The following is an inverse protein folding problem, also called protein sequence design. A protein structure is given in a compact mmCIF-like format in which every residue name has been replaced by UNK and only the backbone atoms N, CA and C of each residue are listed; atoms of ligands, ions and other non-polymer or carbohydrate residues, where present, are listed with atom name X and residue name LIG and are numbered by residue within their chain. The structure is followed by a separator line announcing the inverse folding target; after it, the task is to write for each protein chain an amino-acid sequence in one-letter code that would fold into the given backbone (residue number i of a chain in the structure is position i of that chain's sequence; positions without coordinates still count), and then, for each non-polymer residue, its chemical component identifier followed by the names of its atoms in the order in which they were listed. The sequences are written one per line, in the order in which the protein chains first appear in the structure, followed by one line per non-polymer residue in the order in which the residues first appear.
data_IF_407289136099
#
_entry.id   IF_407289136099
#
_cell.length_a   1.000
_cell.length_b   1.000
_cell.length_c   1.000
_cell.angle_alpha   90.00
_cell.angle_beta   90.00
_cell.angle_gamma   90.00
#
_symmetry.space_group_name_H-M   'P 1'
#
loop_
_entity.id
_entity.type
_entity.pdbx_description
1 polymer ?
#
# COMPACT_ATOMS: atom_id res chain seq x y z
N UNK A 1 -0.91 -4.71 -10.82
CA UNK A 1 0.27 -5.77 -11.15
C UNK A 1 0.62 -6.97 -10.42
N UNK A 2 1.61 -7.65 -10.31
CA UNK A 2 1.36 -9.04 -9.45
C UNK A 2 2.20 -8.39 -8.35
N UNK A 3 1.60 -8.94 -7.03
CA UNK A 3 2.54 -8.54 -5.71
C UNK A 3 3.62 -8.47 -5.65
N UNK A 4 4.42 -9.36 -6.27
CA UNK A 4 6.36 -9.16 -6.18
C UNK A 4 6.43 -7.68 -6.85
N UNK A 5 5.87 -7.33 -7.66
CA UNK A 5 5.88 -5.97 -8.34
C UNK A 5 5.65 -4.56 -7.56
N UNK A 6 4.39 -4.80 -6.72
CA UNK A 6 4.28 -4.09 -5.96
C UNK A 6 5.00 -4.12 -4.47
N UNK A 7 5.71 -4.98 -3.91
CA UNK A 7 6.74 -5.29 -3.22
C UNK A 7 7.94 -4.26 -3.59
N UNK A 8 8.44 -4.88 -5.15
CA UNK A 8 9.59 -3.98 -5.51
C UNK A 8 9.38 -2.55 -5.63
N UNK A 9 8.02 -1.95 -5.95
CA UNK A 9 7.82 -0.54 -6.21
C UNK A 9 8.04 0.48 -4.29
N UNK A 10 7.29 -0.50 -4.12
CA UNK A 10 7.35 -0.20 -2.22
C UNK A 10 8.86 -0.51 -1.61
N UNK A 11 9.71 -0.90 -1.82
CA UNK A 11 10.96 -0.92 -1.35
C UNK A 11 11.80 0.31 -2.17
N UNK A 12 11.92 0.11 -3.63
CA UNK A 12 12.65 1.23 -4.20
C UNK A 12 12.20 3.01 -3.71
N UNK A 13 10.61 2.33 -3.70
CA UNK A 13 10.23 3.91 -3.31
C UNK A 13 10.86 4.35 -2.25
N UNK A 14 10.59 3.50 -1.01
CA UNK A 14 11.36 4.41 0.24
C UNK A 14 13.39 4.41 -0.02
N UNK A 15 13.75 3.68 -0.68
CA UNK A 15 15.35 3.88 -0.67
C UNK A 15 14.97 4.88 -1.35
N UNK A 16 14.58 5.45 -2.48
CA UNK A 16 14.77 6.82 -3.14
C UNK A 16 13.99 7.78 -2.39
N UNK A 17 12.84 7.83 -1.72
CA UNK A 17 12.07 9.49 -1.32
C UNK A 17 12.32 9.36 0.38
N UNK A 18 12.79 8.23 1.15
CA UNK A 18 13.21 8.91 2.19
C UNK A 18 14.30 9.74 2.22
N UNK A 19 15.68 9.55 1.91
CA UNK A 19 16.43 10.39 1.96
C UNK A 19 16.39 11.72 1.64
N UNK A 20 15.49 12.18 0.40
CA UNK A 20 15.13 13.44 -0.04
C UNK A 20 14.17 14.15 0.95
N UNK A 21 13.37 13.26 2.02
CA UNK A 21 12.24 13.56 2.77
C UNK A 21 13.15 14.13 4.51
N UNK A 22 14.76 13.67 4.37
CA UNK A 22 15.68 14.20 5.11
C UNK A 22 15.98 12.80 6.66
N UNK A 23 15.26 11.54 5.53
CA UNK A 23 15.54 10.39 6.45
C UNK A 23 16.66 9.54 5.89
N UNK A 24 16.89 8.75 6.50
CA UNK A 24 17.52 7.37 6.13
C UNK A 24 16.81 6.23 6.15
N UNK A 25 17.11 5.54 4.60
CA UNK A 25 16.31 4.08 5.03
C UNK A 25 17.16 3.09 5.64
N UNK A 26 16.45 1.79 6.19
CA UNK A 26 16.32 0.78 6.60
C UNK A 26 16.07 -0.07 6.52
N UNK A 27 15.94 -1.15 7.34
CA UNK A 27 14.83 -2.55 7.19
C UNK A 27 14.03 -2.33 7.49
N UNK A 28 13.96 -1.35 8.62
CA UNK A 28 12.09 -1.31 9.09
C UNK A 28 11.16 -0.21 8.31
N UNK A 29 12.22 0.57 7.68
CA UNK A 29 11.47 1.73 6.91
C UNK A 29 10.94 0.92 5.74
N UNK A 30 11.85 0.08 4.87
CA UNK A 30 11.77 -0.57 4.00
C UNK A 30 10.72 -1.66 3.85
N UNK A 31 10.71 -2.76 5.08
CA UNK A 31 9.79 -3.16 5.56
C UNK A 31 8.74 -2.65 5.45
N UNK A 32 8.36 -1.71 6.08
CA UNK A 32 6.88 -0.59 6.34
C UNK A 32 6.05 -0.13 5.08
N UNK A 33 7.02 -0.13 3.91
CA UNK A 33 6.66 0.23 2.56
C UNK A 33 6.50 -0.82 1.87
N UNK A 34 6.97 -2.09 1.76
CA UNK A 34 6.83 -3.10 1.36
C UNK A 34 5.57 -3.60 1.94
N UNK A 35 5.23 -3.94 2.45
CA UNK A 35 3.62 -4.37 3.84
C UNK A 35 3.17 -3.19 3.08
N UNK A 36 2.80 -2.18 3.25
CA UNK A 36 2.00 -0.88 2.76
C UNK A 36 1.53 -1.26 1.49
N UNK A 37 2.58 -1.36 0.48
CA UNK A 37 1.90 -1.46 -1.04
C UNK A 37 1.95 -3.19 -1.29
N UNK A 38 1.66 -3.93 -0.39
CA UNK A 38 0.63 -5.50 -0.43
C UNK A 38 -0.69 -4.97 0.07
N UNK A 39 -0.99 -4.01 1.25
CA UNK A 39 -2.20 -4.34 1.32
C UNK A 39 -3.46 -3.79 0.73
N UNK A 40 -3.40 -3.23 -0.37
CA UNK A 40 -4.62 -2.87 -1.17
C UNK A 40 -5.15 -4.17 -1.75
N UNK A 41 -4.05 -4.90 -2.50
CA UNK A 41 -3.96 -6.49 -2.97
C UNK A 41 -4.49 -7.09 -2.14
N UNK A 42 -4.36 -7.38 -1.29
CA UNK A 42 -5.44 -7.90 0.03
C UNK A 42 -7.01 -8.25 -0.04
N UNK A 43 -7.55 -7.07 -0.96
CA UNK A 43 -8.89 -7.28 -1.35
C UNK A 43 -9.67 -8.41 -2.56
N UNK A 44 -8.56 -8.74 -3.02
CA UNK A 44 -8.49 -10.07 -3.92
C UNK A 44 -9.35 -10.80 -3.56
N UNK A 45 -10.39 -11.46 -4.75
CA UNK A 45 -10.85 -12.44 -3.78
C UNK A 45 -10.11 -13.83 -3.86
N UNK A 46 -9.46 -13.64 -4.79
CA UNK A 46 -8.39 -15.25 -4.49
C UNK A 46 -6.96 -14.75 -3.87
N UNK A 47 -7.11 -13.67 -2.92
CA UNK A 47 -5.97 -13.82 -1.97
C UNK A 47 -6.08 -14.89 -0.73
N UNK A 48 -5.21 -15.39 -0.80
CA UNK A 48 -5.45 -16.43 0.60
C UNK A 48 -5.72 -15.82 1.82
N UNK A 49 -5.42 -14.95 2.24
CA UNK A 49 -6.29 -14.27 3.67
C UNK A 49 -7.65 -14.10 3.86
N UNK A 50 -7.82 -13.37 2.30
CA UNK A 50 -9.59 -13.08 2.24
C UNK A 50 -10.02 -14.45 1.85
N UNK A 51 -9.58 -15.43 1.33
CA UNK A 51 -10.39 -16.95 1.22
C UNK A 51 -10.17 -17.44 2.92
N UNK A 52 -9.12 -17.77 3.81
CA UNK A 52 -9.19 -18.06 4.96
C UNK A 52 -10.01 -16.95 6.12
N UNK A 53 -10.02 -15.38 6.16
CA UNK A 53 -10.63 -15.02 7.15
C UNK A 53 -12.21 -14.94 6.66
N UNK A 54 -12.66 -14.78 5.36
CA UNK A 54 -14.21 -14.46 5.38
C UNK A 54 -15.00 -15.75 5.34
N UNK A 55 -15.61 -15.63 6.41
CA UNK A 55 -16.60 -16.90 7.07
C UNK A 55 -17.81 -17.49 5.65
N UNK A 56 -18.09 -16.25 4.58
CA UNK A 56 -19.11 -16.39 3.52
C UNK A 56 -18.65 -16.12 2.62
N UNK A 57 -18.32 -16.90 1.52
CA UNK A 57 -17.25 -16.11 0.03
C UNK A 57 -18.10 -15.40 -0.56
N UNK A 58 -19.14 -14.54 -0.60
CA UNK A 58 -19.68 -14.08 -1.04
C UNK A 58 -19.93 -12.64 -1.40
N UNK A 59 -20.62 -11.52 -1.90
CA UNK A 59 -20.87 -9.96 -1.31
C UNK A 59 -21.42 -9.51 -0.20
N UNK A 60 -22.51 -10.59 -0.04
CA UNK A 60 -23.26 -10.01 1.47
C UNK A 60 -22.19 -10.37 2.72
N UNK A 61 -22.18 -11.74 2.14
CA UNK A 61 -20.98 -12.39 3.34
C UNK A 61 -20.22 -11.55 4.10
N UNK A 62 -18.91 -10.81 2.65
CA UNK A 62 -18.17 -9.65 3.11
C UNK A 62 -18.92 -8.25 3.81
N UNK A 63 -20.13 -7.86 3.25
CA UNK A 63 -20.56 -6.81 3.43
C UNK A 63 -21.17 -6.84 5.34
N UNK A 64 -21.86 -8.63 5.46
CA UNK A 64 -21.72 -8.29 7.23
C UNK A 64 -20.71 -8.74 8.09
N UNK A 65 -20.06 -9.22 7.53
CA UNK A 65 -18.25 -9.49 8.21
C UNK A 65 -17.55 -8.29 8.63
N UNK A 66 -17.77 -7.17 7.81
CA UNK A 66 -17.04 -6.45 8.05
C UNK A 66 -17.65 -5.22 8.84
N UNK A 67 -18.96 -5.11 8.30
CA UNK A 67 -20.51 -4.35 9.02
C UNK A 67 -20.46 -4.56 10.52
N UNK A 68 -20.61 -6.26 10.72
CA UNK A 68 -20.61 -6.66 11.78
C UNK A 68 -19.25 -6.05 12.81
N UNK A 69 -18.47 -6.52 12.53
CA UNK A 69 -16.76 -5.92 13.15
C UNK A 69 -17.25 -4.13 13.28
N UNK A 70 -17.34 -3.82 12.38
CA UNK A 70 -17.32 -1.87 12.60
C UNK A 70 -18.92 -1.40 13.86
N UNK A 71 -19.71 -2.62 13.31
CA UNK A 71 -20.82 -1.99 14.87
C UNK A 71 -20.20 -2.84 15.86
N UNK A 72 -20.14 -4.26 16.30
CA UNK A 72 -19.03 -4.33 17.40
C UNK A 72 -18.31 -3.31 18.28
N UNK A 73 -17.28 -2.96 17.42
CA UNK A 73 -16.24 -1.81 17.86
C UNK A 73 -17.28 -0.47 18.45
N UNK A 74 -18.00 0.09 17.68
CA UNK A 74 -19.12 0.82 18.14
C UNK A 74 -19.56 0.66 19.31
N UNK A 75 -20.20 -0.68 19.54
CA UNK A 75 -21.18 -0.77 20.84
C UNK A 75 -20.07 -1.12 21.52
N UNK A 76 -18.44 -1.70 21.64
CA UNK A 76 -17.55 -1.77 22.49
C UNK A 76 -16.93 -0.21 22.98
N UNK A 77 -16.89 0.24 22.35
CA UNK A 77 -16.02 1.69 22.59
C UNK A 77 -16.57 2.99 22.48
N UNK A 78 -18.39 2.47 21.74
CA UNK A 78 -18.99 4.32 21.90
C UNK A 78 -18.34 4.85 20.54
N UNK A 79 -19.70 5.64 19.72
CA UNK A 79 -18.73 6.83 18.81
C UNK A 79 -18.51 7.73 19.14
N UNK A 80 -18.25 8.45 20.22
CA UNK A 80 -17.51 9.00 20.77
C UNK A 80 -16.18 9.33 20.59
N UNK A 81 -15.28 8.32 20.62
CA UNK A 81 -14.34 7.81 20.49
C UNK A 81 -13.89 7.69 18.45
N UNK A 82 -12.89 9.01 18.76
CA UNK A 82 -12.72 9.35 17.13
C UNK A 82 -11.73 7.98 16.29
N UNK A 83 -11.23 7.05 17.35
CA UNK A 83 -10.13 6.59 16.00
C UNK A 83 -11.49 5.43 16.02
N UNK A 84 -12.49 4.68 17.09
CA UNK A 84 -13.25 3.64 16.93
C UNK A 84 -14.03 3.99 15.87
N UNK A 85 -14.51 5.06 15.43
CA UNK A 85 -15.58 5.96 14.36
C UNK A 85 -14.71 5.64 13.06
N UNK A 86 -13.42 6.20 13.27
CA UNK A 86 -12.74 6.01 11.85
C UNK A 86 -12.58 4.82 11.40
N UNK A 87 -11.96 3.77 12.16
CA UNK A 87 -12.22 2.04 11.59
C UNK A 87 -13.64 1.63 11.62
N UNK A 88 -14.40 2.06 12.11
CA UNK A 88 -15.66 1.15 11.75
C UNK A 88 -16.41 2.04 10.44
N UNK A 89 -16.03 3.23 10.42
CA UNK A 89 -16.40 4.05 8.68
C UNK A 89 -15.46 3.52 7.54
N UNK A 90 -14.36 2.70 7.97
CA UNK A 90 -13.52 2.49 7.34
C UNK A 90 -13.76 0.99 7.11
N UNK A 91 -14.01 0.16 7.83
CA UNK A 91 -14.46 -1.16 7.55
C UNK A 91 -15.81 -1.84 7.01
N UNK A 92 -16.77 -0.70 7.70
CA UNK A 92 -17.90 -0.26 5.96
C UNK A 92 -18.13 0.06 5.28
N UNK A 93 -16.79 0.76 4.80
CA UNK A 93 -16.57 1.31 3.40
C UNK A 93 -15.81 -0.07 2.75
N UNK A 94 -15.07 -0.43 3.60
CA UNK A 94 -14.67 -1.73 2.71
C UNK A 94 -15.83 -3.18 2.38
N UNK A 95 -16.44 -3.18 3.37
CA UNK A 95 -17.46 -4.10 3.21
C UNK A 95 -18.56 -3.98 1.91
N UNK A 96 -18.58 -2.53 1.78
CA UNK A 96 -19.30 -2.29 0.48
C UNK A 96 -19.16 -1.56 -0.36
N UNK A 97 -17.68 -2.00 -0.68
CA UNK A 97 -16.78 -1.97 -1.87
C UNK A 97 -16.51 -2.94 -2.87
N UNK A 98 -16.45 -2.94 -3.93
CA UNK A 98 -16.51 -3.67 -5.07
C UNK A 98 -15.09 -4.40 -5.00
N UNK A 99 -14.33 -5.39 -5.21
CA UNK A 99 -12.80 -5.71 -5.56
C UNK A 99 -12.34 -4.94 -6.53
N UNK A 100 -11.25 -4.15 -5.90
CA UNK A 100 -9.80 -3.19 -6.38
C UNK A 100 -10.52 -2.00 -6.60
N UNK A 101 -11.59 -1.37 -5.98
CA UNK A 101 -12.22 -0.02 -5.75
C UNK A 101 -11.54 0.41 -4.67
N UNK A 102 -12.04 0.79 -3.24
CA UNK A 102 -12.02 1.89 -2.60
C UNK A 102 -10.63 1.74 -1.86
N UNK A 103 -9.87 0.47 -1.89
CA UNK A 103 -8.93 0.57 -1.35
C UNK A 103 -7.49 0.67 -2.67
N UNK A 104 -7.97 1.49 -3.89
CA UNK A 104 -7.22 1.65 -5.01
C UNK A 104 -7.72 2.72 -5.40
N UNK A 105 -8.66 3.76 -4.65
CA UNK A 105 -8.61 5.17 -4.73
C UNK A 105 -7.88 5.77 -3.55
N UNK A 106 -8.08 7.03 -4.06
CA UNK A 106 -7.45 8.04 -3.60
C UNK A 106 -7.76 8.48 -1.99
N UNK A 107 -9.18 8.34 -1.85
CA UNK A 107 -10.21 8.48 -1.14
C UNK A 107 -9.75 7.24 0.36
N UNK A 108 -9.91 6.04 -0.40
CA UNK A 108 -9.46 4.64 0.44
C UNK A 108 -8.15 4.83 1.03
N UNK A 109 -7.14 4.83 0.54
CA UNK A 109 -5.75 5.08 0.20
C UNK A 109 -5.29 6.37 1.58
N UNK A 110 -6.03 7.22 1.46
CA UNK A 110 -5.84 8.18 2.62
C UNK A 110 -6.60 8.04 3.78
N UNK A 111 -7.32 7.66 4.03
CA UNK A 111 -8.05 6.75 5.15
C UNK A 111 -7.30 5.78 6.01
N UNK A 112 -6.71 4.61 5.19
CA UNK A 112 -6.37 3.83 5.29
C UNK A 112 -4.48 4.41 6.09
N UNK A 113 -4.13 5.36 5.44
CA UNK A 113 -2.84 6.37 5.78
C UNK A 113 -3.36 6.58 7.13
N UNK A 114 -3.98 7.67 7.45
CA UNK A 114 -4.60 8.08 8.05
C UNK A 114 -4.86 6.96 9.67
N UNK A 115 -5.60 6.07 9.47
CA UNK A 115 -6.10 5.29 10.89
C UNK A 115 -4.79 4.89 10.60
N UNK A 116 -3.82 4.11 10.56
CA UNK A 116 -2.56 3.57 10.65
C UNK A 116 -1.94 4.96 11.06
N UNK A 117 -1.83 5.87 10.51
CA UNK A 117 -0.39 7.23 11.06
C UNK A 117 -0.89 7.37 12.60
N UNK A 118 -2.69 7.76 12.99
CA UNK A 118 -3.09 7.81 14.29
C UNK A 118 -2.85 6.45 15.36
N UNK A 119 -2.87 5.47 14.67
CA UNK A 119 -2.79 4.32 15.57
C UNK A 119 -1.34 3.83 15.96
N UNK A 120 -0.55 4.23 15.34
CA UNK A 120 1.13 3.94 15.64
C UNK A 120 1.92 4.86 15.40
N UNK A 121 1.80 6.26 15.66
CA UNK A 121 2.66 7.60 15.76
C UNK A 121 2.98 7.62 17.09
N UNK A 122 2.13 7.23 18.40
CA UNK A 122 3.37 6.64 19.47
C UNK A 122 3.81 5.95 19.84
N UNK A 123 3.99 4.72 19.01
CA UNK A 123 4.72 3.48 19.08
C UNK A 123 5.72 3.16 18.07
N UNK A 124 5.62 4.06 16.46
CA UNK A 124 6.69 3.75 15.81
C UNK A 124 7.05 5.09 15.45
N UNK A 125 8.54 4.80 15.04
CA UNK A 125 9.23 6.07 14.35
C UNK A 125 8.43 6.75 13.23
N UNK A 126 9.01 8.00 13.30
CA UNK A 126 8.16 8.86 12.53
C UNK A 126 8.58 8.19 10.76
N UNK A 127 9.97 7.77 10.72
CA UNK A 127 10.30 7.80 9.73
C UNK A 127 9.45 6.26 8.59
N UNK A 128 9.29 5.20 10.12
CA UNK A 128 8.25 4.32 9.29
C UNK A 128 6.93 4.50 9.34
N UNK A 129 6.43 5.46 9.32
CA UNK A 129 5.26 5.60 9.17
C UNK A 129 5.12 6.22 7.69
N UNK A 130 6.31 7.33 7.91
CA UNK A 130 6.38 7.83 6.07
C UNK A 130 6.24 7.01 5.08
N UNK A 131 7.17 6.18 5.41
CA UNK A 131 7.51 4.96 4.53
C UNK A 131 6.49 3.57 4.45
N UNK A 132 5.18 3.42 5.18
CA UNK A 132 4.17 3.41 4.74
C UNK A 132 3.05 4.50 3.98
N UNK A 133 3.59 5.53 3.83
CA UNK A 133 2.55 6.53 3.34
C UNK A 133 3.38 6.01 1.97
N UNK A 134 4.69 6.08 1.83
CA UNK A 134 5.00 6.26 0.37
C UNK A 134 5.15 4.63 -0.27
N UNK A 135 4.59 3.47 0.30
CA UNK A 135 4.67 1.87 -0.33
C UNK A 135 3.37 2.44 -0.05
N UNK A 136 2.14 2.95 0.25
CA UNK A 136 0.53 2.73 -0.10
C UNK A 136 0.91 3.80 -1.47
N UNK A 137 1.49 4.83 -1.55
CA UNK A 137 1.38 5.68 -2.47
C UNK A 137 1.98 5.41 -3.76
N UNK A 138 3.25 4.32 -3.95
CA UNK A 138 3.61 3.38 -4.83
C UNK A 138 3.40 2.12 -5.59
N UNK A 139 1.90 1.43 -4.50
CA UNK A 139 0.66 0.67 -5.43
C UNK A 139 0.11 1.48 -6.15
N UNK A 140 -0.87 2.88 -5.44
CA UNK A 140 -1.38 3.28 -6.40
C UNK A 140 -0.87 3.93 -7.75
N UNK A 141 0.03 4.25 -7.41
CA UNK A 141 1.00 5.06 -8.77
C UNK A 141 1.43 3.87 -9.93
N UNK A 142 1.56 2.36 -9.27
CA UNK A 142 2.06 1.15 -10.19
C UNK A 142 0.74 0.98 -10.68
N UNK A 143 -0.54 0.84 -9.89
CA UNK A 143 -2.08 0.53 -10.47
C UNK A 143 -2.44 1.29 -11.85
N UNK A 144 -1.77 2.60 -11.45
CA UNK A 144 -2.56 3.63 -12.29
C UNK A 144 -1.45 3.31 -13.33
N UNK A 145 -0.40 2.96 -13.82
CA UNK A 145 0.58 2.88 -14.95
C UNK A 145 -0.16 1.81 -15.74
N UNK A 146 -0.87 0.97 -15.32
CA UNK A 146 -1.29 -0.03 -16.03
C UNK A 146 -2.40 -0.18 -16.97
N UNK A 147 -2.82 -1.07 -17.58
CA UNK A 147 -3.97 -1.06 -18.90
C UNK A 147 -5.08 -0.74 -17.87
N UNK A 148 -5.16 -1.30 -16.86
CA UNK A 148 -6.48 -1.59 -16.14
C UNK A 148 -6.82 -0.58 -15.16
N UNK A 149 -5.57 0.31 -15.09
CA UNK A 149 -5.96 1.73 -14.01
C UNK A 149 -6.32 1.79 -12.72
N UNK A 150 -6.93 2.77 -11.86
CA UNK A 150 -7.09 2.73 -10.91
C UNK A 150 -8.15 3.66 -11.06
N UNK A 151 -9.29 3.31 -9.63
CA UNK A 151 -10.76 4.35 -9.51
C UNK A 151 -9.90 5.30 -8.21
N UNK A 152 -9.87 6.15 -9.48
CA UNK A 152 -9.16 7.27 -9.00
C UNK A 152 -9.65 8.01 -7.47
N UNK A 153 -11.43 8.46 -8.08
CA UNK A 153 -12.39 9.05 -7.59
C UNK A 153 -13.14 8.61 -6.65
N UNK A 154 -13.11 7.08 -6.31
CA UNK A 154 -13.84 6.19 -5.63
C UNK A 154 -14.24 6.52 -4.16
N UNK A 155 -15.35 6.93 -4.50
CA UNK A 155 -16.63 6.29 -4.12
C UNK A 155 -17.59 7.22 -4.77
N UNK A 156 -17.14 8.19 -5.60
CA UNK A 156 -17.93 9.22 -6.03
C UNK A 156 -18.35 9.58 -7.73
N UNK A 157 -17.16 7.97 -8.04
CA UNK A 157 -17.39 7.81 -10.10
C UNK A 157 -16.58 6.13 -9.42
N UNK A 158 -17.20 5.00 -9.91
CA UNK A 158 -16.73 4.00 -11.09
C UNK A 158 -15.94 4.17 -11.90
N UNK A 159 -15.63 5.10 -12.50
CA UNK A 159 -14.38 5.68 -13.93
C UNK A 159 -13.29 5.21 -13.27
N UNK A 160 -12.51 4.53 -14.37
CA UNK A 160 -11.30 4.14 -14.04
C UNK A 160 -10.54 5.37 -15.10
N UNK A 161 -8.76 5.68 -14.43
CA UNK A 161 -7.98 6.39 -14.78
C UNK A 161 -6.98 5.58 -15.14
N UNK A 162 -5.96 5.83 -15.84
CA UNK A 162 -4.62 5.35 -15.96
C UNK A 162 -3.73 6.74 -16.88
N UNK A 163 -2.68 5.87 -16.32
CA UNK A 163 -1.68 6.98 -17.79
C UNK A 163 -1.09 6.79 -18.68
N UNK A 164 -0.93 7.63 -19.90
CA UNK A 164 -0.78 7.84 -20.96
C UNK A 164 0.06 6.53 -21.61
N UNK A 165 1.65 6.73 -20.76
CA UNK A 165 2.34 5.80 -21.18
C UNK A 165 1.96 4.25 -20.02
N UNK A 166 1.55 3.33 -21.09
CA UNK A 166 0.89 2.11 -20.40
C UNK A 166 1.62 0.73 -20.32
N UNK A 167 2.16 0.38 -19.34
CA UNK A 167 3.06 -0.93 -18.94
C UNK A 167 2.07 -2.04 -18.90
N UNK A 168 1.94 -3.01 -19.96
CA UNK A 168 1.44 -4.27 -20.12
C UNK A 168 2.11 -5.18 -19.09
N UNK A 169 1.29 -5.89 -18.47
CA UNK A 169 2.08 -6.86 -17.52
C UNK A 169 2.89 -8.00 -18.12
N UNK A 170 3.04 -7.51 -19.35
CA UNK A 170 4.45 -8.71 -19.88
C UNK A 170 5.26 -8.45 -19.21
N UNK A 171 6.01 -9.99 -18.78
CA UNK A 171 7.60 -10.23 -18.13
C UNK A 171 8.12 -9.52 -18.87
N UNK A 172 8.68 -8.90 -19.88
CA UNK A 172 9.61 -8.01 -20.30
C UNK A 172 9.38 -6.47 -19.92
N UNK A 173 8.30 -6.07 -19.40
CA UNK A 173 8.55 -4.44 -19.16
C UNK A 173 9.02 -4.25 -17.37
N UNK A 174 9.03 -5.20 -16.37
CA UNK A 174 9.02 -5.22 -15.30
C UNK A 174 10.38 -5.09 -15.30
N UNK A 175 11.60 -5.78 -15.25
CA UNK A 175 13.33 -5.31 -15.27
C UNK A 175 13.14 -4.11 -15.87
N UNK A 176 12.44 -3.94 -16.42
CA UNK A 176 13.12 -2.50 -16.66
C UNK A 176 12.85 -1.27 -16.18
N UNK A 177 11.93 -1.22 -15.43
CA UNK A 177 11.05 -0.36 -14.52
C UNK A 177 12.04 -0.33 -13.07
N UNK A 178 12.41 -1.61 -12.59
CA UNK A 178 13.20 -1.97 -11.87
C UNK A 178 14.52 -1.61 -11.92
N UNK A 179 15.03 -1.90 -13.13
CA UNK A 179 16.48 -1.25 -13.65
C UNK A 179 16.67 0.08 -13.74
N UNK A 180 15.25 0.70 -13.82
CA UNK A 180 15.56 2.44 -13.79
C UNK A 180 15.63 2.90 -12.40
N UNK A 181 14.84 2.17 -11.85
CA UNK A 181 14.74 2.91 -10.39
C UNK A 181 15.71 2.26 -9.49
N UNK A 182 16.78 1.41 -9.69
CA UNK A 182 18.04 1.12 -8.91
C UNK A 182 18.66 2.29 -9.57
N UNK A 183 18.88 2.47 -10.85
CA UNK A 183 19.63 3.66 -11.55
C UNK A 183 19.62 4.57 -11.04
N UNK A 184 17.91 5.15 -10.32
CA UNK A 184 18.09 6.63 -10.47
C UNK A 184 18.01 6.30 -8.42
N UNK A 185 18.32 5.41 -7.77
CA UNK A 185 19.34 4.90 -6.27
C UNK A 185 20.59 4.96 -6.56
N UNK A 186 21.26 4.65 -7.55
CA UNK A 186 22.48 4.86 -7.47
C UNK A 186 23.04 5.91 -7.78
N UNK A 187 22.18 6.87 -8.76
CA UNK A 187 22.49 7.81 -9.22
C UNK A 187 22.37 8.95 -7.82
N UNK A 188 21.83 8.86 -6.91
CA UNK A 188 20.87 9.60 -6.12
C UNK A 188 22.17 9.68 -5.39
N UNK A 189 22.81 8.36 -4.37
CA UNK A 189 23.98 7.98 -3.93
C UNK A 189 25.12 8.25 -4.04
N UNK A 190 25.40 7.87 -5.87
CA UNK A 190 26.73 8.30 -5.82
C UNK A 190 27.19 9.42 -5.71
N UNK A 191 26.01 10.83 -5.50
CA UNK A 191 26.43 11.79 -4.95
C UNK A 191 26.35 12.37 -3.29
N UNK A 192 25.75 11.67 -2.68
CA UNK A 192 25.65 11.59 -1.25
C UNK A 192 26.76 10.34 -0.71
N UNK A 193 26.69 10.51 0.55
CA UNK A 193 27.39 9.79 1.46
C UNK A 193 27.00 8.63 1.85
N UNK A 194 27.32 7.15 1.82
CA UNK A 194 26.25 6.02 2.34
C UNK A 194 26.42 5.58 3.77
N UNK A 195 25.42 5.32 4.22
CA UNK A 195 25.40 4.69 5.93
C UNK A 195 25.26 2.87 5.23
N UNK A 196 25.45 2.82 6.38
CA UNK A 196 25.80 0.85 6.35
C UNK A 196 24.38 0.23 6.31
N UNK A 197 22.81 1.02 6.84
CA UNK A 197 21.84 0.48 6.88
C UNK A 197 21.09 0.80 5.78
N UNK A 198 21.99 1.44 4.81
CA UNK A 198 21.28 1.94 3.35
C UNK A 198 21.69 0.59 2.32
N UNK A 199 22.73 0.22 2.67
CA UNK A 199 23.19 -1.14 2.15
C UNK A 199 22.98 -2.55 2.39
N UNK A 200 22.57 -2.64 3.80
CA UNK A 200 21.53 -3.95 4.17
C UNK A 200 19.97 -3.90 3.92
N UNK A 201 19.58 -2.15 3.96
CA UNK A 201 18.01 -1.80 2.84
C UNK A 201 18.09 -2.78 1.83
N UNK A 202 19.27 -2.25 0.97
CA UNK A 202 19.22 -2.38 -0.38
C UNK A 202 19.55 -3.99 -0.61
N UNK A 203 20.29 -4.33 -0.10
CA UNK A 203 20.33 -6.21 -0.43
C UNK A 203 19.32 -6.77 0.09
N UNK A 204 18.40 -6.15 1.50
CA UNK A 204 17.07 -6.55 1.92
C UNK A 204 15.87 -6.82 0.42
N UNK A 205 15.73 -5.41 -0.05
CA UNK A 205 15.06 -5.58 -1.28
C UNK A 205 15.07 -6.61 -2.38
N UNK A 206 16.47 -6.73 -2.73
CA UNK A 206 16.95 -7.13 -3.78
C UNK A 206 17.20 -9.10 -3.43
N UNK A 207 16.54 -9.48 -2.44
CA UNK A 207 16.75 -10.53 -1.61
C UNK A 207 15.29 -10.95 -1.89
N UNK A 208 14.28 -10.05 -1.86
CA UNK A 208 12.88 -9.99 -2.07
C UNK A 208 12.39 -10.04 -3.65
N UNK A 209 12.88 -9.40 -4.16
CA UNK A 209 13.34 -9.12 -6.11
C UNK A 209 13.31 -10.37 -6.98
N UNK A 210 14.09 -11.48 -6.42
CA UNK A 210 14.39 -12.73 -6.57
C UNK A 210 13.81 -13.94 -6.70
N UNK A 211 12.96 -14.13 -5.45
CA UNK A 211 12.11 -15.20 -4.76
C UNK A 211 11.28 -15.12 -5.32
#
# INVERSE_FOLDING_TARGET
MTGKNHMLFGSVASLYFLPKLGYEPDIMTTTAAIISSLIPDLDHPRAKINQKILPIKNRLGKIFFYCGIGSFLLYQYGIENRLTLAIAILLIMIGFSRHRSFTHSLIGSFAISSVVFFVLRNTLPYPVLLSFIVGLCSHLIGDYMTITGIGLFYPFTDKRYRFVLIISSSNMAEPFIGLFFIYLIIHYYINNDFSMNFFYSLFYSLFYMFK
#
